data_IF_590052928601
#
_entry.id   IF_590052928601
#
_cell.length_a   1.000
_cell.length_b   1.000
_cell.length_c   1.000
_cell.angle_alpha   90.00
_cell.angle_beta   90.00
_cell.angle_gamma   90.00
#
_symmetry.space_group_name_H-M   'P 1'
#
loop_
_entity.id
_entity.type
_entity.pdbx_description
1 polymer ?
#
# COMPACT_ATOMS: atom_id res chain seq x y z
N UNK A 1 1.52 13.10 32.25
CA UNK A 1 1.31 13.73 30.84
C UNK A 1 0.70 14.95 30.78
N UNK A 2 1.37 15.47 29.40
CA UNK A 2 0.61 16.38 29.05
C UNK A 2 -0.48 16.29 28.52
N UNK A 3 -1.49 17.37 28.64
CA UNK A 3 -2.77 17.35 28.20
C UNK A 3 -2.75 16.63 26.66
N UNK A 4 -1.95 17.67 26.16
CA UNK A 4 -1.67 17.38 24.07
C UNK A 4 -1.60 15.79 24.14
N UNK A 5 -0.91 15.01 24.99
CA UNK A 5 0.26 13.53 24.57
C UNK A 5 -1.21 12.84 24.96
N UNK A 6 -2.08 13.21 25.86
CA UNK A 6 -3.30 12.67 26.30
C UNK A 6 -4.72 12.55 25.09
N UNK A 7 -4.78 13.51 24.52
CA UNK A 7 -5.39 13.94 23.25
C UNK A 7 -5.12 12.78 22.50
N UNK A 8 -3.38 13.23 21.96
CA UNK A 8 -3.10 12.81 20.38
C UNK A 8 -3.44 10.66 20.55
N UNK A 9 -2.94 10.23 21.97
CA UNK A 9 -3.30 9.24 22.39
C UNK A 9 -4.64 8.62 21.95
N UNK A 10 -5.62 9.38 22.68
CA UNK A 10 -7.11 9.19 22.38
C UNK A 10 -7.49 8.99 21.04
N UNK A 11 -7.10 9.88 19.92
CA UNK A 11 -7.04 10.59 18.81
C UNK A 11 -6.41 8.56 17.99
N UNK A 12 -5.48 8.44 17.89
CA UNK A 12 -4.78 7.57 17.77
C UNK A 12 -5.94 6.24 18.32
N UNK A 13 -5.90 5.85 19.25
CA UNK A 13 -6.42 4.60 19.86
C UNK A 13 -8.01 4.79 19.12
N UNK A 14 -8.58 5.70 18.97
CA UNK A 14 -10.25 5.53 18.41
C UNK A 14 -9.96 5.53 16.87
N UNK A 15 -8.81 6.43 16.50
CA UNK A 15 -8.53 5.53 14.80
C UNK A 15 -8.90 4.41 14.71
N UNK A 16 -7.56 3.73 15.58
CA UNK A 16 -6.88 2.43 15.58
C UNK A 16 -8.69 1.24 15.24
N UNK A 17 -10.06 1.90 16.11
CA UNK A 17 -10.76 1.18 16.46
C UNK A 17 -11.74 1.41 15.24
N UNK A 18 -11.59 2.58 14.84
CA UNK A 18 -12.70 2.64 13.58
C UNK A 18 -12.22 2.18 12.38
N UNK A 19 -10.46 2.07 12.19
CA UNK A 19 -9.75 1.16 10.99
C UNK A 19 -10.42 -0.61 11.03
N UNK A 20 -10.35 -0.94 12.39
CA UNK A 20 -10.40 -2.16 12.76
C UNK A 20 -12.01 -2.60 12.31
N UNK A 21 -12.71 -1.67 12.56
CA UNK A 21 -14.22 -1.86 12.33
C UNK A 21 -14.30 -1.84 10.51
N UNK A 22 -13.73 -0.77 10.23
CA UNK A 22 -13.56 -0.28 8.64
C UNK A 22 -13.31 -1.70 8.08
N UNK A 23 -12.15 -1.92 7.89
CA UNK A 23 -11.08 -3.33 7.75
C UNK A 23 -12.32 -4.45 7.57
N UNK A 24 -12.76 -4.51 8.62
CA UNK A 24 -13.79 -5.75 8.84
C UNK A 24 -14.77 -5.68 7.73
N UNK A 25 -15.49 -4.85 8.07
CA UNK A 25 -16.93 -4.20 6.68
C UNK A 25 -16.13 -4.40 5.84
N UNK A 26 -15.10 -3.39 5.27
CA UNK A 26 -14.11 -3.55 3.44
C UNK A 26 -14.14 -4.78 2.99
N UNK A 27 -13.58 -5.68 3.64
CA UNK A 27 -12.87 -7.00 3.23
C UNK A 27 -14.30 -7.89 2.87
N UNK A 28 -15.66 -7.96 4.46
CA UNK A 28 -16.69 -8.96 4.36
C UNK A 28 -17.41 -8.40 3.04
N UNK A 29 -17.77 -7.23 2.75
CA UNK A 29 -18.66 -6.25 1.51
C UNK A 29 -17.59 -6.77 0.34
N UNK A 30 -16.65 -6.32 0.37
CA UNK A 30 -15.50 -6.70 -1.33
C UNK A 30 -15.67 -8.20 -1.42
N UNK A 31 -15.45 -9.34 -0.37
CA UNK A 31 -15.49 -10.29 -0.43
C UNK A 31 -16.72 -11.22 -1.28
N UNK A 32 -18.27 -10.50 -0.68
CA UNK A 32 -19.37 -10.81 -1.00
C UNK A 32 -19.85 -10.22 -2.51
N UNK A 33 -19.16 -8.95 -2.76
CA UNK A 33 -19.11 -8.20 -4.19
C UNK A 33 -18.45 -8.72 -4.92
N UNK A 34 -17.22 -10.01 -4.50
CA UNK A 34 -16.41 -10.45 -5.82
C UNK A 34 -16.93 -11.60 -5.93
N UNK A 35 -17.41 -12.28 -5.27
CA UNK A 35 -17.90 -14.13 -5.21
C UNK A 35 -19.38 -13.90 -6.29
N UNK A 36 -20.26 -12.62 -5.84
CA UNK A 36 -21.52 -12.44 -6.70
C UNK A 36 -21.42 -12.36 -8.08
N UNK A 37 -19.79 -11.95 -8.63
CA UNK A 37 -19.59 -10.92 -9.88
C UNK A 37 -18.48 -12.34 -10.53
N UNK A 38 -17.93 -13.02 -9.60
CA UNK A 38 -17.36 -13.82 -10.40
C UNK A 38 -15.85 -13.29 -10.37
N UNK A 39 -15.22 -12.36 -9.91
CA UNK A 39 -14.52 -11.77 -10.16
C UNK A 39 -13.65 -12.38 -8.99
N UNK A 40 -12.11 -12.30 -9.02
CA UNK A 40 -11.22 -12.94 -8.54
C UNK A 40 -11.09 -12.55 -7.34
N UNK A 41 -10.93 -12.43 -6.48
CA UNK A 41 -10.28 -11.37 -4.63
C UNK A 41 -8.98 -11.01 -4.66
N UNK A 42 -8.25 -11.37 -5.51
CA UNK A 42 -6.68 -10.70 -5.76
C UNK A 42 -7.26 -9.55 -6.83
N UNK A 43 -8.19 -8.93 -7.70
CA UNK A 43 -8.34 -8.12 -8.55
C UNK A 43 -8.82 -7.34 -7.55
N UNK A 44 -9.81 -7.74 -6.82
CA UNK A 44 -10.78 -7.19 -5.89
C UNK A 44 -9.65 -6.24 -4.79
N UNK A 45 -9.01 -6.73 -4.31
CA UNK A 45 -7.90 -6.45 -3.37
C UNK A 45 -6.89 -5.32 -4.60
N UNK A 46 -6.20 -5.74 -5.69
CA UNK A 46 -5.18 -5.01 -6.70
C UNK A 46 -6.65 -3.42 -7.42
N UNK A 47 -7.46 -3.28 -6.54
CA UNK A 47 -8.32 -2.07 -7.09
C UNK A 47 -8.82 -1.71 -6.24
N UNK A 48 -10.48 -1.96 -5.93
CA UNK A 48 -11.35 -1.41 -4.76
C UNK A 48 -10.62 -1.15 -3.55
N UNK A 49 -9.92 -2.20 -3.16
CA UNK A 49 -9.81 -2.42 -1.49
C UNK A 49 -8.15 -1.15 -1.70
N UNK A 50 -6.81 -1.75 -2.45
CA UNK A 50 -5.53 -0.73 -2.76
C UNK A 50 -5.98 0.62 -2.84
N UNK A 51 -6.99 1.06 -4.00
CA UNK A 51 -7.31 2.56 -4.16
C UNK A 51 -8.08 3.18 -2.83
N UNK A 52 -8.89 2.52 -1.87
CA UNK A 52 -9.85 2.93 -1.42
C UNK A 52 -9.42 3.14 -0.07
N UNK A 53 -7.70 2.06 0.33
CA UNK A 53 -7.01 2.50 1.81
C UNK A 53 -6.25 3.48 1.01
N UNK A 54 -5.81 3.96 -0.33
CA UNK A 54 -4.69 4.49 -0.57
C UNK A 54 -5.60 5.63 -0.80
N UNK A 55 -6.65 6.22 -0.65
CA UNK A 55 -7.38 7.51 -0.71
C UNK A 55 -6.90 8.78 0.00
N UNK A 56 -7.01 8.02 1.29
CA UNK A 56 -6.33 9.18 2.31
C UNK A 56 -4.86 10.07 1.99
N UNK A 57 -4.08 8.91 1.63
CA UNK A 57 -2.63 9.65 0.81
C UNK A 57 -2.68 10.19 -0.36
N UNK A 58 -3.71 10.04 -1.30
CA UNK A 58 -3.57 10.60 -2.47
C UNK A 58 -4.40 12.00 -1.86
N UNK A 59 -5.21 12.11 -1.09
CA UNK A 59 -5.99 13.58 -0.54
C UNK A 59 -4.98 14.26 0.09
N UNK A 60 -4.08 13.63 1.03
CA UNK A 60 -3.23 14.38 1.83
C UNK A 60 -1.65 14.80 0.74
N UNK A 61 -1.27 14.17 -0.28
CA UNK A 61 -0.15 14.65 -1.13
C UNK A 61 -0.74 15.45 -2.42
N UNK A 62 -2.18 14.99 -2.65
CA UNK A 62 -3.04 16.39 -3.58
C UNK A 62 -2.70 17.74 -3.20
N UNK A 63 -2.84 17.96 -1.75
CA UNK A 63 -3.46 18.86 -0.72
C UNK A 63 -1.89 19.89 -0.88
N UNK A 64 -0.75 18.22 -0.41
CA UNK A 64 0.55 19.51 -0.15
C UNK A 64 1.12 19.87 -1.31
N UNK A 65 0.74 18.68 -2.79
CA UNK A 65 1.27 19.44 -3.65
C UNK A 65 0.64 20.93 -4.33
N UNK A 66 -0.76 20.70 -3.94
CA UNK A 66 -1.57 22.21 -4.48
C UNK A 66 -1.00 23.42 -3.58
N UNK A 67 -0.44 23.00 -2.66
CA UNK A 67 0.45 24.08 -1.21
C UNK A 67 1.80 24.44 -1.84
N UNK A 68 2.49 23.67 -2.48
CA UNK A 68 3.83 23.74 -3.31
C UNK A 68 4.73 23.17 -2.00
N UNK A 69 4.25 22.70 -1.24
CA UNK A 69 4.74 21.69 -0.66
C UNK A 69 5.18 20.28 -0.76
N UNK A 70 5.82 20.21 -2.07
CA UNK A 70 5.66 18.42 -2.53
C UNK A 70 7.44 18.02 -1.95
N UNK A 71 7.77 18.39 -1.02
CA UNK A 71 9.30 17.72 -0.45
C UNK A 71 8.82 16.92 0.33
N UNK A 72 7.70 16.36 0.96
CA UNK A 72 7.95 15.30 1.65
C UNK A 72 6.72 13.99 0.99
N UNK A 73 6.45 14.40 -0.41
CA UNK A 73 5.82 13.39 -1.01
C UNK A 73 6.22 12.57 -1.68
N UNK A 74 7.84 12.41 -1.84
CA UNK A 74 8.30 11.47 -2.18
C UNK A 74 8.90 10.54 -1.52
N UNK A 75 9.33 11.06 0.09
CA UNK A 75 9.59 10.03 0.95
C UNK A 75 8.09 9.23 1.43
N UNK A 76 7.19 9.77 1.26
CA UNK A 76 6.18 9.49 1.95
C UNK A 76 5.57 8.02 0.98
N UNK A 77 5.49 8.20 -0.26
CA UNK A 77 5.14 7.75 -1.48
C UNK A 77 6.16 6.09 -1.30
N UNK A 78 7.63 6.37 -1.30
CA UNK A 78 8.73 5.29 -1.14
C UNK A 78 8.33 4.84 -0.34
N UNK A 79 8.28 5.40 1.20
CA UNK A 79 8.14 5.12 2.67
C UNK A 79 7.29 4.01 2.99
N UNK A 80 5.53 4.48 2.71
CA UNK A 80 4.52 3.80 2.07
C UNK A 80 4.80 2.18 1.65
N UNK A 81 5.75 2.17 0.36
CA UNK A 81 5.68 0.78 -0.54
C UNK A 81 6.41 0.08 -0.07
N UNK A 82 7.77 0.90 1.16
CA UNK A 82 8.44 -0.21 1.51
C UNK A 82 7.54 -0.40 2.77
N UNK A 83 6.93 0.02 3.67
CA UNK A 83 5.77 -0.43 4.28
C UNK A 83 5.58 -1.20 4.42
N UNK A 84 4.35 -1.39 3.05
CA UNK A 84 3.82 -2.00 2.71
C UNK A 84 4.35 -3.81 2.42
N UNK A 85 5.42 -3.62 2.03
CA UNK A 85 6.25 -5.17 1.58
C UNK A 85 7.26 -5.82 2.97
N UNK A 86 7.29 -4.39 3.76
CA UNK A 86 8.60 -5.28 4.74
C UNK A 86 7.54 -5.48 6.09
N UNK A 87 6.49 -4.63 6.33
CA UNK A 87 5.88 -4.50 7.47
C UNK A 87 4.31 -5.38 7.47
N UNK A 88 3.63 -4.77 6.18
CA UNK A 88 2.07 -5.31 6.01
C UNK A 88 2.08 -6.49 6.09
N UNK A 89 2.92 -6.88 4.66
CA UNK A 89 2.86 -8.45 4.36
C UNK A 89 3.58 -9.22 5.14
N UNK A 90 5.16 -8.46 6.13
CA UNK A 90 5.23 -9.37 6.71
C UNK A 90 4.33 -10.07 7.87
N UNK A 91 4.04 -8.82 8.65
CA UNK A 91 2.74 -9.36 9.63
C UNK A 91 1.19 -9.94 9.19
N UNK A 92 1.34 -10.02 8.07
CA UNK A 92 0.00 -10.89 7.24
C UNK A 92 0.75 -12.10 7.31
N UNK A 93 2.19 -12.07 7.11
CA UNK A 93 2.66 -13.77 6.78
C UNK A 93 2.57 -14.45 8.04
N UNK A 94 3.19 -13.71 9.04
CA UNK A 94 2.85 -14.05 10.37
C UNK A 94 1.82 -14.76 11.34
N UNK A 95 0.73 -13.63 10.67
CA UNK A 95 -0.93 -14.34 11.51
C UNK A 95 -1.28 -15.65 10.26
N UNK A 96 -1.00 -15.27 9.29
CA UNK A 96 -1.35 -16.56 8.21
C UNK A 96 -0.47 -16.64 7.04
N UNK A 97 0.02 -17.87 6.73
CA UNK A 97 0.89 -18.41 5.41
C UNK A 97 0.22 -17.80 4.20
N UNK A 98 0.56 -16.64 3.67
CA UNK A 98 -0.15 -15.65 2.32
C UNK A 98 -0.01 -16.40 1.16
N UNK A 99 -0.87 -17.07 0.46
CA UNK A 99 -0.97 -17.93 -0.93
C UNK A 99 -0.73 -16.63 -1.74
N UNK A 100 0.11 -16.90 -3.07
CA UNK A 100 0.29 -16.12 -4.10
C UNK A 100 -0.45 -17.07 -5.37
N UNK A 101 -1.00 -16.10 -6.10
CA UNK A 101 -1.07 -16.64 -6.82
C UNK A 101 -0.48 -16.58 -8.58
N UNK A 102 -0.62 -17.59 -9.44
CA UNK A 102 0.58 -17.27 -10.72
C UNK A 102 0.24 -16.20 -11.86
N UNK A 103 -1.02 -15.40 -11.47
CA UNK A 103 -0.82 -14.34 -12.11
C UNK A 103 -0.31 -13.00 -11.73
N UNK A 104 -0.01 -13.30 -10.40
CA UNK A 104 0.35 -12.08 -9.15
C UNK A 104 1.57 -12.01 -10.01
N UNK A 105 2.69 -13.46 -9.81
CA UNK A 105 4.07 -13.28 -10.22
C UNK A 105 4.28 -13.10 -11.64
N UNK A 106 3.44 -13.06 -12.61
CA UNK A 106 3.72 -13.09 -14.04
C UNK A 106 3.22 -11.82 -14.64
N UNK A 107 2.34 -10.97 -13.99
CA UNK A 107 2.05 -9.56 -14.20
C UNK A 107 1.90 -8.75 -13.51
N UNK A 108 1.44 -8.60 -12.05
CA UNK A 108 1.78 -7.69 -11.17
C UNK A 108 2.66 -7.67 -10.55
N UNK A 109 3.78 -8.59 -10.08
CA UNK A 109 4.85 -7.77 -9.48
C UNK A 109 5.94 -7.58 -10.62
N UNK A 110 5.63 -7.80 -11.91
CA UNK A 110 6.57 -7.44 -12.56
C UNK A 110 6.31 -5.92 -13.07
N UNK A 111 4.83 -5.47 -12.88
CA UNK A 111 4.68 -3.73 -13.24
C UNK A 111 4.83 -3.21 -12.26
N UNK A 112 4.98 -3.85 -11.04
CA UNK A 112 5.56 -2.79 -9.45
C UNK A 112 7.31 -2.72 -9.52
N UNK A 113 8.16 -4.00 -9.96
CA UNK A 113 9.32 -4.04 -10.53
C UNK A 113 9.55 -2.83 -11.37
N UNK A 114 9.03 -2.78 -12.89
CA UNK A 114 8.84 -2.21 -13.74
C UNK A 114 8.52 -0.39 -13.36
N UNK A 115 7.47 0.00 -12.50
CA UNK A 115 7.50 0.86 -11.93
C UNK A 115 8.46 1.50 -10.64
N UNK A 116 9.05 0.70 -10.17
CA UNK A 116 10.24 1.20 -9.25
C UNK A 116 11.20 1.59 -10.41
N UNK A 117 12.04 0.63 -11.01
CA UNK A 117 12.78 0.83 -12.39
C UNK A 117 12.87 1.99 -12.87
N UNK A 118 11.84 2.56 -13.33
CA UNK A 118 10.99 3.68 -14.03
C UNK A 118 11.61 4.88 -13.33
N UNK A 119 10.54 4.56 -12.11
CA UNK A 119 11.15 5.75 -10.63
C UNK A 119 12.39 6.41 -10.37
N UNK A 120 13.33 5.04 -10.46
CA UNK A 120 14.77 5.46 -10.18
C UNK A 120 15.25 5.93 -11.75
N UNK A 121 14.74 5.48 -12.68
CA UNK A 121 15.43 6.12 -14.25
C UNK A 121 14.95 7.68 -13.97
N UNK A 122 13.25 7.77 -13.65
CA UNK A 122 13.15 9.36 -13.99
C UNK A 122 13.85 10.22 -12.88
N UNK A 123 14.08 9.84 -11.96
CA UNK A 123 14.72 10.31 -10.64
C UNK A 123 16.05 10.77 -10.86
N UNK A 124 16.92 9.99 -11.62
CA UNK A 124 18.26 10.91 -12.05
C UNK A 124 18.37 11.16 -13.45
N UNK A 125 17.49 10.95 -14.33
CA UNK A 125 17.60 11.63 -15.44
C UNK A 125 17.57 13.04 -15.36
N UNK A 126 17.22 13.88 -14.94
CA UNK A 126 17.42 14.93 -14.80
C UNK A 126 18.85 15.14 -14.96
N UNK A 127 19.50 14.79 -13.83
CA UNK A 127 20.94 15.26 -13.49
C UNK A 127 22.12 14.42 -14.33
N UNK A 128 21.42 13.31 -15.36
CA UNK A 128 22.46 12.82 -16.19
C UNK A 128 21.81 13.78 -17.70
N UNK A 129 21.08 14.38 -17.89
CA UNK A 129 20.75 14.85 -19.03
C UNK A 129 21.52 16.52 -18.94
N UNK A 130 22.33 17.01 -18.17
CA UNK A 130 22.32 18.16 -17.91
C UNK A 130 21.45 19.21 -17.46
N UNK A 131 20.20 18.58 -17.29
CA UNK A 131 18.76 19.70 -16.78
C UNK A 131 19.54 20.61 -15.64
N UNK A 132 19.72 21.99 -15.90
CA UNK A 132 19.75 23.21 -14.11
C UNK A 132 18.69 22.42 -13.74
N UNK A 133 18.05 21.45 -12.91
CA UNK A 133 16.48 20.91 -11.97
C UNK A 133 18.05 20.38 -11.02
N UNK A 134 17.09 20.04 -10.10
CA UNK A 134 17.61 19.57 -8.83
C UNK A 134 17.16 17.86 -9.29
N UNK A 135 17.68 17.11 -8.48
CA UNK A 135 17.25 15.76 -8.78
C UNK A 135 15.33 15.40 -8.04
N UNK A 136 15.33 14.74 -8.94
CA UNK A 136 13.78 14.64 -8.44
C UNK A 136 12.20 14.34 -9.55
N UNK A 137 11.24 14.43 -9.61
CA UNK A 137 10.53 14.33 -10.72
C UNK A 137 9.87 15.41 -11.42
N UNK A 138 9.79 15.71 -12.74
CA UNK A 138 9.00 17.05 -13.21
C UNK A 138 7.72 16.45 -13.45
N UNK A 139 6.93 17.56 -14.19
CA UNK A 139 5.61 17.72 -14.76
C UNK A 139 5.62 16.85 -15.52
N UNK A 140 6.46 16.28 -16.59
CA UNK A 140 6.71 15.36 -17.83
C UNK A 140 6.63 14.17 -17.13
N UNK A 141 7.37 13.53 -16.38
CA UNK A 141 7.72 12.81 -15.30
C UNK A 141 6.15 11.71 -14.69
N UNK A 142 5.75 13.24 -14.05
CA UNK A 142 4.09 13.10 -13.54
C UNK A 142 3.47 12.42 -15.03
N UNK A 143 3.79 12.89 -15.82
CA UNK A 143 2.70 12.48 -16.56
C UNK A 143 2.87 10.67 -17.53
N UNK A 144 4.08 10.91 -17.48
CA UNK A 144 4.66 9.08 -17.73
C UNK A 144 4.10 8.22 -16.69
N UNK A 145 4.01 8.29 -15.20
CA UNK A 145 3.65 7.66 -14.55
C UNK A 145 2.56 7.36 -14.35
N UNK A 146 1.45 8.38 -14.86
CA UNK A 146 0.18 8.54 -15.38
C UNK A 146 -0.25 7.67 -16.51
N UNK A 147 0.39 7.82 -17.87
CA UNK A 147 0.29 6.81 -18.51
C UNK A 147 0.45 5.58 -18.34
N UNK A 148 1.45 4.88 -17.54
CA UNK A 148 1.92 3.90 -16.83
C UNK A 148 0.56 3.40 -16.03
N UNK A 149 0.24 3.94 -15.37
CA UNK A 149 -1.13 4.16 -14.10
C UNK A 149 -2.08 3.63 -15.02
N UNK A 150 -2.46 4.28 -16.01
CA UNK A 150 -3.52 4.06 -17.20
C UNK A 150 -3.41 2.58 -17.67
N UNK A 151 -2.12 2.53 -18.11
CA UNK A 151 -1.86 1.17 -18.57
C UNK A 151 -2.37 0.04 -17.43
N UNK A 152 -1.83 0.11 -16.51
CA UNK A 152 -1.94 -0.63 -15.64
C UNK A 152 -3.60 -1.24 -14.84
N UNK A 153 -4.37 -0.01 -15.00
CA UNK A 153 -5.97 -0.14 -15.19
C UNK A 153 -6.72 -0.90 -16.23
N UNK A 154 -5.84 -0.58 -17.44
CA UNK A 154 -6.18 -1.22 -18.48
C UNK A 154 -5.77 -2.85 -18.40
N UNK A 155 -4.69 -3.35 -18.32
CA UNK A 155 -4.13 -4.38 -17.70
C UNK A 155 -5.05 -4.97 -17.00
N UNK A 156 -6.01 -4.18 -15.86
CA UNK A 156 -6.69 -5.10 -14.78
C UNK A 156 -7.87 -5.45 -15.62
N UNK A 157 -8.58 -4.18 -15.82
CA UNK A 157 -10.12 -4.52 -16.94
C UNK A 157 -9.40 -5.88 -18.15
N UNK A 158 -8.81 -5.97 -18.70
CA UNK A 158 -8.48 -7.04 -19.62
C UNK A 158 -8.40 -8.04 -18.88
N UNK A 159 -7.89 -8.38 -17.87
CA UNK A 159 -7.73 -9.53 -17.34
C UNK A 159 -9.09 -9.91 -16.77
N UNK A 160 -9.97 -8.99 -16.42
CA UNK A 160 -11.12 -9.24 -15.16
C UNK A 160 -12.78 -9.64 -16.64
N UNK A 161 -12.43 -9.37 -18.23
CA UNK A 161 -12.57 -9.67 -19.07
C UNK A 161 -12.28 -10.94 -19.30
N UNK A 162 -11.90 -11.74 -19.08
CA UNK A 162 -11.00 -13.14 -19.77
C UNK A 162 -12.37 -14.17 -18.69
N UNK A 163 -12.76 -14.64 -19.73
CA UNK A 163 -13.78 -16.16 -19.02
C UNK A 163 -13.04 -16.37 -18.09
N UNK A 164 -12.86 -17.06 -17.11
CA UNK A 164 -12.25 -17.54 -15.87
C UNK A 164 -13.42 -19.25 -17.13
N UNK A 165 -11.69 -19.83 -17.38
CA UNK A 165 -11.55 -21.24 -18.51
C UNK A 165 -12.81 -22.23 -17.26
N UNK A 166 -13.96 -22.51 -17.54
CA UNK A 166 -14.60 -23.54 -17.49
C UNK A 166 -13.65 -24.90 -17.89
N UNK A 167 -12.98 -25.12 -16.91
CA UNK A 167 -12.02 -26.58 -17.41
C UNK A 167 -10.82 -26.89 -16.35
N UNK A 168 -10.45 -26.08 -15.16
CA UNK A 168 -9.99 -26.35 -14.41
C UNK A 168 -10.97 -27.06 -13.05
N UNK A 169 -9.97 -28.39 -12.44
CA UNK A 169 -10.80 -28.93 -11.42
C UNK A 169 -11.53 -28.18 -10.22
N UNK A 170 -11.18 -26.21 -10.28
CA UNK A 170 -11.58 -25.83 -9.20
C UNK A 170 -12.61 -25.59 -8.90
N UNK A 171 -13.25 -25.49 -10.23
CA UNK A 171 -14.15 -24.85 -10.29
C UNK A 171 -15.65 -25.59 -9.70
N UNK A 172 -15.00 -27.16 -9.95
CA UNK A 172 -16.23 -27.94 -9.10
C UNK A 172 -15.81 -27.64 -7.34
N UNK A 173 -14.69 -27.93 -6.99
CA UNK A 173 -14.64 -27.54 -5.28
C UNK A 173 -15.26 -26.64 -5.17
N UNK A 174 -15.07 -25.52 -5.55
CA UNK A 174 -15.79 -23.87 -4.81
C UNK A 174 -16.56 -23.55 -5.09
N UNK A 175 -17.86 -24.62 -5.94
CA UNK A 175 -18.88 -25.07 -6.16
C UNK A 175 -19.89 -25.56 -5.53
N UNK A 176 -19.23 -26.86 -4.73
CA UNK A 176 -19.76 -27.61 -3.93
C UNK A 176 -19.54 -27.03 -2.40
N UNK A 177 -18.68 -26.10 -2.09
CA UNK A 177 -18.11 -25.55 -0.51
C UNK A 177 -19.16 -24.40 -0.43
N UNK A 178 -19.32 -23.47 -1.76
CA UNK A 178 -20.19 -22.18 -1.25
C UNK A 178 -21.67 -22.53 -1.68
N UNK A 179 -22.08 -23.52 -1.46
CA UNK A 179 -23.69 -23.83 -1.63
C UNK A 179 -24.68 -23.57 -0.05
N UNK A 180 -23.88 -23.76 1.12
CA UNK A 180 -24.31 -23.95 2.37
C UNK A 180 -24.32 -22.68 3.34
N UNK A 181 -24.25 -21.67 2.89
CA UNK A 181 -24.24 -20.30 3.47
C UNK A 181 -25.19 -18.98 2.41
N UNK A 182 -26.21 -18.54 3.16
CA UNK A 182 -26.85 -17.51 1.91
C UNK A 182 -25.94 -16.43 1.74
N UNK A 183 -25.90 -16.37 0.64
CA UNK A 183 -25.40 -15.14 -0.09
C UNK A 183 -25.84 -13.68 0.47
N UNK A 184 -24.96 -13.10 1.09
CA UNK A 184 -25.32 -11.44 1.01
C UNK A 184 -25.71 -10.60 0.53
N UNK A 185 -27.00 -9.88 0.35
CA UNK A 185 -27.74 -8.86 -0.79
C UNK A 185 -26.17 -8.17 -1.02
N UNK A 186 -26.33 -7.97 -2.19
CA UNK A 186 -26.01 -7.07 -3.05
C UNK A 186 -26.08 -5.55 -1.91
N UNK A 187 -27.10 -5.20 -1.74
CA UNK A 187 -26.96 -3.66 -1.16
C UNK A 187 -26.30 -3.49 0.00
N UNK A 188 -26.59 -4.41 0.73
CA UNK A 188 -25.59 -4.47 2.10
C UNK A 188 -24.48 -4.96 1.96
N UNK A 189 -23.98 -5.76 0.54
CA UNK A 189 -22.67 -5.77 0.83
C UNK A 189 -21.90 -4.42 0.32
N UNK A 190 -22.77 -3.55 -0.87
CA UNK A 190 -22.52 -2.66 -1.04
C UNK A 190 -22.45 -1.60 0.28
N UNK A 191 -23.09 -1.81 1.41
CA UNK A 191 -23.05 -0.35 2.45
C UNK A 191 -22.18 -0.61 2.97
N UNK A 192 -21.33 -2.31 2.53
CA UNK A 192 -20.63 -2.29 4.22
C UNK A 192 -18.94 -1.87 3.52
N UNK A 193 -19.06 -2.25 2.10
CA UNK A 193 -18.01 -1.67 1.39
C UNK A 193 -17.87 0.38 1.67
N UNK A 194 -18.63 0.75 1.22
CA UNK A 194 -18.97 2.39 1.08
C UNK A 194 -18.41 2.42 2.76
N UNK A 195 -19.25 2.09 3.49
CA UNK A 195 -19.17 2.07 5.61
C UNK A 195 -17.75 1.77 5.86
N UNK A 196 -17.34 0.62 5.10
CA UNK A 196 -15.88 0.30 5.37
C UNK A 196 -14.54 1.13 4.98
N UNK A 197 -14.91 1.35 3.65
CA UNK A 197 -13.79 2.70 3.04
C UNK A 197 -13.84 4.26 4.20
N UNK A 198 -15.34 4.56 4.25
CA UNK A 198 -15.31 5.80 5.08
C UNK A 198 -14.62 5.65 6.22
N UNK A 199 -14.60 4.39 7.26
CA UNK A 199 -14.48 4.33 8.79
C UNK A 199 -13.09 4.34 8.67
N UNK A 200 -12.28 3.72 7.46
CA UNK A 200 -10.91 3.70 7.09
C UNK A 200 -10.50 5.12 6.63
N UNK A 201 -11.00 5.93 5.76
CA UNK A 201 -10.54 7.64 5.80
C UNK A 201 -10.55 8.38 7.10
N UNK A 202 -11.93 8.30 7.93
CA UNK A 202 -11.94 8.85 8.78
C UNK A 202 -10.68 8.17 10.38
N UNK A 203 -11.01 6.93 10.34
CA UNK A 203 -9.74 6.01 11.14
C UNK A 203 -8.47 6.30 10.88
N UNK A 204 -8.30 6.84 9.31
CA UNK A 204 -6.84 6.91 8.95
C UNK A 204 -6.54 8.23 9.15
N UNK A 205 -7.18 8.67 9.02
CA UNK A 205 -6.52 10.87 9.66
C UNK A 205 -6.45 10.69 11.28
N UNK A 206 -7.73 10.44 11.83
CA UNK A 206 -7.40 10.21 13.05
C UNK A 206 -6.18 9.44 13.55
N UNK A 207 -6.03 8.14 13.06
CA UNK A 207 -4.62 7.75 13.85
C UNK A 207 -3.52 8.28 13.42
N UNK A 208 -3.27 9.00 12.22
CA UNK A 208 -2.33 10.14 11.62
C UNK A 208 -2.33 11.35 12.75
N UNK A 209 -3.46 11.70 12.90
CA UNK A 209 -3.10 12.92 13.74
C UNK A 209 -2.84 12.83 14.83
N UNK A 210 -3.49 11.55 15.12
CA UNK A 210 -3.22 11.29 17.39
C UNK A 210 -1.14 10.68 17.30
N UNK A 211 -0.67 9.53 15.70
CA UNK A 211 0.27 9.04 15.58
C UNK A 211 1.78 10.45 16.22
N UNK A 212 1.04 11.54 14.72
CA UNK A 212 2.11 12.30 14.61
C UNK A 212 2.31 13.23 15.97
N UNK A 213 0.69 13.63 16.38
CA UNK A 213 0.54 14.42 17.63
C UNK A 213 1.10 13.83 19.22
N UNK A 214 1.47 12.47 18.97
CA UNK A 214 2.22 11.75 19.98
C UNK A 214 3.47 11.61 19.95
N UNK A 215 4.16 11.67 18.76
CA UNK A 215 5.34 11.36 18.48
C UNK A 215 6.21 12.89 19.05
N UNK A 216 5.01 14.17 18.15
CA UNK A 216 5.94 15.47 18.87
C UNK A 216 5.63 15.60 19.81
N UNK A 217 4.76 15.26 21.08
CA UNK A 217 4.86 15.39 22.45
C UNK A 217 6.01 14.86 23.30
N UNK A 218 6.47 13.55 22.58
CA UNK A 218 7.51 12.58 23.19
C UNK A 218 8.88 13.38 22.67
N UNK A 219 8.91 14.38 22.11
CA UNK A 219 9.97 15.05 21.72
C UNK A 219 10.66 14.58 20.24
N UNK A 220 10.10 13.78 19.79
CA UNK A 220 10.40 13.66 18.32
C UNK A 220 10.67 15.34 17.38
N UNK A 221 11.83 15.25 16.66
CA UNK A 221 11.86 16.26 15.63
C UNK A 221 11.08 16.61 14.52
N UNK A 222 10.55 16.95 14.31
CA UNK A 222 9.71 17.18 12.64
C UNK A 222 9.98 16.76 11.96
N UNK A 223 11.17 16.78 11.19
CA UNK A 223 11.70 15.92 10.45
C UNK A 223 11.41 14.18 10.81
N UNK A 224 11.90 13.97 11.74
CA UNK A 224 11.98 12.44 11.85
C UNK A 224 10.87 12.07 12.08
N UNK A 225 9.69 13.01 12.36
CA UNK A 225 8.30 12.65 12.56
C UNK A 225 7.65 12.23 10.87
N UNK A 226 7.55 13.40 10.39
CA UNK A 226 7.40 13.06 8.76
C UNK A 226 7.98 12.51 7.87
N UNK A 227 9.34 11.56 8.21
CA UNK A 227 9.89 10.59 7.24
C UNK A 227 9.69 8.97 7.81
N UNK A 228 9.35 9.17 9.10
CA UNK A 228 8.95 7.39 9.98
C UNK A 228 7.77 7.61 9.96
N UNK A 229 7.17 8.53 11.38
CA UNK A 229 5.71 8.00 11.60
C UNK A 229 4.64 8.74 10.35
N UNK A 230 4.60 9.53 9.99
CA UNK A 230 3.51 9.92 8.88
C UNK A 230 3.45 8.48 7.53
N UNK A 231 4.88 8.28 7.27
CA UNK A 231 4.92 6.90 6.61
C UNK A 231 4.04 6.10 7.08
N UNK A 232 4.63 5.52 8.19
CA UNK A 232 3.88 4.16 9.13
C UNK A 232 2.57 4.77 9.55
N UNK A 233 1.93 5.77 9.79
CA UNK A 233 0.39 6.07 10.17
C UNK A 233 -0.12 6.53 9.04
N UNK A 234 0.17 6.57 8.05
CA UNK A 234 -0.95 6.66 6.41
C UNK A 234 -1.23 5.50 5.85
N UNK A 235 -0.30 4.22 6.59
CA UNK A 235 -0.14 2.94 5.98
C UNK A 235 -1.04 1.70 7.08
N UNK A 236 -1.56 2.57 7.90
CA UNK A 236 -2.62 1.97 8.91
C UNK A 236 -3.74 1.34 8.22
N UNK A 237 -4.65 1.95 7.58
CA UNK A 237 -5.66 1.63 6.68
C UNK A 237 -5.64 0.22 5.83
N UNK A 238 -4.02 0.22 5.09
CA UNK A 238 -3.40 -0.94 4.47
C UNK A 238 -3.34 -2.32 5.09
N UNK A 239 -2.45 -1.34 6.33
CA UNK A 239 -1.79 -2.83 7.49
C UNK A 239 -3.08 -3.85 7.94
N UNK A 240 -4.17 -2.53 8.60
CA UNK A 240 -5.38 -3.38 9.04
C UNK A 240 -6.38 -4.01 8.25
N UNK A 241 -6.32 -3.09 6.95
CA UNK A 241 -7.62 -4.23 5.73
C UNK A 241 -6.42 -5.29 5.60
N UNK A 242 -5.30 -5.41 5.45
CA UNK A 242 -4.59 -6.68 4.96
C UNK A 242 -4.39 -7.76 6.14
N UNK A 243 -4.34 -7.29 7.61
CA UNK A 243 -4.45 -8.54 8.60
C UNK A 243 -5.85 -8.95 8.49
N UNK A 244 -6.84 -7.74 8.35
CA UNK A 244 -8.54 -8.76 8.37
C UNK A 244 -8.91 -9.94 7.23
N UNK A 245 -8.12 -9.20 5.70
CA UNK A 245 -8.18 -10.13 4.96
C UNK A 245 -7.53 -11.51 5.38
N UNK A 246 -6.35 -11.59 5.53
CA UNK A 246 -5.71 -12.95 6.15
C UNK A 246 -6.29 -13.60 6.98
N UNK A 247 -6.57 -12.95 8.33
CA UNK A 247 -7.84 -13.53 9.26
C UNK A 247 -8.66 -14.10 8.60
N UNK A 248 -9.46 -14.05 7.93
CA UNK A 248 -10.56 -14.27 6.78
C UNK A 248 -10.37 -15.28 5.87
N UNK A 249 -9.17 -15.29 5.89
CA UNK A 249 -8.73 -16.78 4.90
C UNK A 249 -8.02 -16.00 3.16
N UNK A 250 -8.60 -14.67 3.22
CA UNK A 250 -8.41 -13.95 2.04
C UNK A 250 -7.10 -13.36 1.69
N UNK A 251 -6.37 -14.32 1.79
CA UNK A 251 -4.51 -14.12 1.16
C UNK A 251 -4.59 -13.32 -0.19
N UNK A 252 -5.04 -13.58 -1.16
CA UNK A 252 -5.03 -12.92 -2.59
C UNK A 252 -5.57 -11.88 -2.25
N UNK A 253 -6.95 -11.51 -1.84
CA UNK A 253 -7.25 -9.94 -1.64
C UNK A 253 -5.92 -9.27 -0.73
N UNK A 254 -5.60 -9.79 0.61
CA UNK A 254 -4.11 -9.32 1.16
C UNK A 254 -2.90 -8.75 0.16
N UNK A 255 -2.89 -9.81 -0.80
CA UNK A 255 -1.38 -9.63 -1.49
C UNK A 255 -2.30 -8.43 -2.54
N UNK A 256 -3.21 -8.79 -3.33
CA UNK A 256 -3.64 -7.45 -4.27
C UNK A 256 -3.56 -6.07 -3.48
N UNK A 257 -3.98 -6.08 -2.00
CA UNK A 257 -3.97 -4.94 -1.10
C UNK A 257 -2.70 -4.16 -1.33
N UNK A 258 -2.20 -4.48 -1.31
CA UNK A 258 -0.33 -4.61 -0.99
C UNK A 258 0.37 -4.33 -1.69
N UNK A 259 0.54 -4.99 -3.60
CA UNK A 259 1.17 -4.80 -4.49
C UNK A 259 0.22 -3.50 -5.25
N UNK A 260 -1.11 -3.62 -5.31
CA UNK A 260 -1.92 -2.33 -5.87
C UNK A 260 -1.52 -1.51 -5.26
N UNK A 261 -1.46 -1.01 -4.00
CA UNK A 261 -1.45 0.13 -3.08
C UNK A 261 0.09 0.55 -3.26
N UNK A 262 1.10 -0.40 -3.18
CA UNK A 262 2.45 0.16 -3.98
C UNK A 262 2.24 0.28 -5.84
N UNK A 263 2.03 -0.17 -6.37
CA UNK A 263 1.90 0.63 -7.95
C UNK A 263 0.59 1.59 -7.93
N UNK A 264 -0.37 1.96 -7.17
CA UNK A 264 -1.24 3.20 -6.78
C UNK A 264 -0.34 4.37 -6.11
N UNK A 265 0.34 4.30 -5.21
CA UNK A 265 1.14 5.27 -4.65
C UNK A 265 2.25 5.89 -6.00
N UNK A 266 2.98 4.82 -6.01
CA UNK A 266 3.98 4.89 -7.06
C UNK A 266 3.78 5.82 -8.67
N UNK A 267 2.79 4.94 -8.87
CA UNK A 267 2.11 5.86 -10.40
C UNK A 267 0.99 6.66 -10.11
N UNK A 268 -0.01 6.73 -9.38
CA UNK A 268 -0.82 7.58 -9.63
C UNK A 268 -0.58 8.83 -8.50
N UNK A 269 -0.48 8.52 -7.36
CA UNK A 269 -0.62 9.48 -6.30
C UNK A 269 0.49 10.39 -6.72
N UNK A 270 2.21 9.80 -6.80
CA UNK A 270 3.44 10.38 -7.06
C UNK A 270 3.11 11.34 -8.63
N UNK A 271 2.26 10.30 -9.54
CA UNK A 271 2.36 11.15 -11.28
C UNK A 271 1.22 12.20 -10.80
N UNK A 272 0.25 12.30 -10.17
CA UNK A 272 -0.63 13.52 -9.73
C UNK A 272 0.31 14.64 -9.14
N UNK A 273 0.75 14.09 -8.02
CA UNK A 273 1.59 15.40 -6.93
C UNK A 273 2.56 15.90 -8.03
N UNK A 274 3.80 14.91 -9.04
CA UNK A 274 4.57 15.67 -10.03
C UNK A 274 3.82 16.32 -11.61
N UNK A 275 2.83 16.28 -11.69
CA UNK A 275 1.95 16.99 -12.64
C UNK A 275 1.51 18.43 -11.75
N UNK A 276 1.02 18.28 -10.60
CA UNK A 276 0.59 19.72 -10.30
C UNK A 276 2.17 20.79 -9.66
N UNK A 277 3.01 20.22 -9.55
CA UNK A 277 3.97 20.28 -8.81
C UNK A 277 5.34 19.68 -9.27
N UNK A 278 6.64 19.96 -9.67
CA UNK A 278 7.91 19.52 -8.96
C UNK A 278 8.15 18.62 -7.98
N UNK A 279 8.50 17.71 -7.97
CA UNK A 279 8.88 16.41 -6.76
C UNK A 279 10.18 16.32 -6.57
N UNK A 280 10.62 16.75 -5.59
CA UNK A 280 12.12 17.21 -5.60
C UNK A 280 12.51 15.54 -4.97
N UNK A 281 13.49 15.10 -4.86
CA UNK A 281 14.13 13.75 -4.40
C UNK A 281 15.02 14.33 -3.31
N UNK A 282 14.51 13.91 -2.44
CA UNK A 282 14.93 14.18 -0.95
C UNK A 282 16.63 13.66 -0.88
N UNK A 283 17.26 14.26 0.42
CA UNK A 283 18.23 13.87 0.70
C UNK A 283 18.25 12.28 1.30
N UNK A 284 18.73 11.02 0.88
CA UNK A 284 18.86 10.02 1.13
C UNK A 284 17.71 8.77 0.27
N UNK A 285 16.64 9.97 -0.43
CA UNK A 285 15.36 9.31 -1.60
C UNK A 285 16.07 7.98 -2.33
N UNK A 286 17.07 8.47 -2.95
CA UNK A 286 17.53 7.18 -3.59
C UNK A 286 18.05 5.74 -2.77
N UNK A 287 18.39 5.96 -1.27
CA UNK A 287 18.68 4.74 -0.74
C UNK A 287 17.33 4.25 -0.25
N UNK A 288 15.82 4.51 -0.52
CA UNK A 288 14.65 4.32 0.17
C UNK A 288 14.50 3.72 -1.26
N UNK A 289 14.79 4.47 -2.61
CA UNK A 289 14.29 3.47 -4.00
C UNK A 289 14.83 2.33 -3.70
N UNK A 290 16.27 2.40 -3.55
CA UNK A 290 17.40 1.30 -3.87
C UNK A 290 16.80 0.09 -2.85
N UNK A 291 16.18 0.47 -1.96
CA UNK A 291 15.61 -0.41 -0.47
C UNK A 291 14.15 -1.02 -0.78
N UNK A 292 12.93 0.13 -1.47
CA UNK A 292 12.09 -0.41 -1.92
C UNK A 292 12.26 -1.69 -3.70
N UNK A 293 13.15 -1.04 -4.57
CA UNK A 293 13.98 -2.40 -5.74
C UNK A 293 13.99 -3.39 -4.74
N UNK A 294 15.20 -3.50 -3.51
CA UNK A 294 15.40 -4.76 -2.86
C UNK A 294 14.20 -5.72 -2.06
N UNK A 295 13.10 -5.03 -2.09
CA UNK A 295 12.16 -5.53 -1.20
C UNK A 295 11.52 -6.33 -1.93
N UNK A 296 11.22 -5.12 -3.76
CA UNK A 296 10.40 -5.66 -4.53
C UNK A 296 10.89 -7.48 -5.27
N UNK A 297 12.07 -6.95 -5.48
CA UNK A 297 13.02 -8.49 -5.80
C UNK A 297 13.05 -9.18 -5.42
N UNK A 298 13.10 -9.47 -3.24
CA UNK A 298 12.73 -10.12 -2.74
C UNK A 298 11.57 -10.96 -2.85
N UNK A 299 10.34 -10.16 -3.29
CA UNK A 299 9.02 -10.66 -3.41
C UNK A 299 9.10 -12.15 -4.30
N UNK A 300 9.83 -11.92 -5.67
CA UNK A 300 9.87 -12.74 -6.66
C UNK A 300 9.95 -14.44 -6.02
N UNK A 301 11.23 -14.58 -5.07
CA UNK A 301 11.80 -16.05 -4.79
C UNK A 301 10.82 -16.67 -3.26
N UNK A 302 10.71 -15.58 -2.69
CA UNK A 302 9.56 -15.71 -1.40
C UNK A 302 8.17 -15.88 -1.97
N UNK A 303 7.72 -15.50 -3.32
CA UNK A 303 6.69 -15.84 -3.82
C UNK A 303 6.24 -17.07 -4.59
N UNK A 304 7.94 -17.94 -4.88
CA UNK A 304 7.93 -18.95 -5.43
C UNK A 304 8.17 -20.08 -4.85
N UNK A 305 9.29 -20.03 -3.83
CA UNK A 305 9.17 -20.86 -2.73
C UNK A 305 7.92 -21.70 -1.76
N UNK A 306 8.15 -22.66 -1.26
CA UNK A 306 7.46 -23.32 -0.58
C UNK A 306 5.86 -23.45 -0.80
N UNK A 307 5.74 -23.85 -2.13
CA UNK A 307 4.40 -24.21 -2.91
C UNK A 307 3.30 -23.06 -3.25
N UNK A 308 4.00 -22.07 -4.06
CA UNK A 308 3.63 -20.41 -4.00
C UNK A 308 3.04 -19.71 -2.63
N UNK A 309 3.90 -19.91 -1.60
CA UNK A 309 3.43 -19.34 -0.34
C UNK A 309 4.28 -18.68 0.21
N UNK A 310 4.04 -17.62 0.99
CA UNK A 310 4.77 -16.77 1.81
C UNK A 310 4.45 -17.46 3.10
N UNK A 311 5.69 -17.97 3.40
CA UNK A 311 5.69 -18.54 5.04
C UNK A 311 5.64 -17.86 6.11
N UNK A 312 5.61 -17.87 7.56
CA UNK A 312 6.19 -16.97 8.86
C UNK A 312 7.38 -17.06 8.63
N UNK A 313 8.13 -17.96 8.34
CA UNK A 313 9.65 -17.01 8.70
C UNK A 313 10.22 -16.54 7.36
N UNK A 314 9.40 -16.42 6.24
CA UNK A 314 9.41 -15.30 5.28
C UNK A 314 8.84 -13.82 6.02
N UNK A 315 7.93 -14.10 6.08
CA UNK A 315 7.19 -12.56 6.83
C UNK A 315 7.91 -12.26 7.83
N UNK A 316 8.49 -13.18 9.12
CA UNK A 316 9.85 -12.71 10.13
C UNK A 316 11.05 -11.79 9.10
N UNK A 317 11.68 -12.59 8.30
CA UNK A 317 12.47 -11.98 7.50
C UNK A 317 12.37 -10.30 7.08
N UNK A 318 11.19 -10.10 6.10
CA UNK A 318 10.43 -9.25 5.58
C UNK A 318 10.64 -7.86 6.95
N UNK A 319 9.97 -8.54 7.63
CA UNK A 319 9.81 -7.61 8.89
C UNK A 319 11.09 -7.29 9.61
N UNK A 320 12.19 -8.19 9.98
CA UNK A 320 13.48 -7.93 10.54
C UNK A 320 14.27 -7.19 9.40
N UNK A 321 14.40 -7.42 8.41
CA UNK A 321 15.06 -6.59 7.14
C UNK A 321 14.77 -5.16 7.26
N UNK A 322 12.82 -4.50 7.37
CA UNK A 322 12.21 -3.50 7.35
C UNK A 322 12.56 -2.92 8.88
N UNK A 323 12.62 -3.17 9.90
CA UNK A 323 12.87 -3.02 10.79
C UNK A 323 14.44 -2.40 11.32
N UNK A 324 15.20 -3.32 10.69
CA UNK A 324 16.62 -2.84 10.46
C UNK A 324 17.31 -1.81 9.52
N UNK A 325 16.00 -1.90 8.33
CA UNK A 325 16.18 -0.51 7.45
C UNK A 325 15.93 0.91 8.17
N UNK A 326 14.74 0.29 8.92
CA UNK A 326 14.40 1.96 9.18
C UNK A 326 15.05 2.49 10.76
N UNK A 327 15.28 1.47 11.46
CA UNK A 327 16.58 1.32 12.48
C UNK A 327 17.72 1.85 12.36
N UNK A 328 18.33 1.79 10.65
CA UNK A 328 19.24 2.39 10.65
C UNK A 328 19.40 3.70 10.18
N UNK A 329 18.11 3.68 9.28
CA UNK A 329 17.49 5.21 8.84
C UNK A 329 17.30 6.41 9.90
N UNK A 330 16.96 6.00 10.91
CA UNK A 330 16.93 6.69 12.13
C UNK A 330 18.06 7.18 12.94
N UNK A 331 19.22 6.00 13.14
CA UNK A 331 20.48 6.34 13.76
C UNK A 331 20.96 7.37 12.96
N UNK A 332 21.10 6.89 11.40
CA UNK A 332 21.30 8.17 10.73
C UNK A 332 21.05 9.39 10.83
N UNK A 333 19.51 9.64 10.40
CA UNK A 333 19.25 10.60 10.96
C UNK A 333 19.40 11.34 12.55
N UNK A 334 19.30 10.59 13.41
CA UNK A 334 20.16 10.94 15.19
C UNK A 334 21.65 11.33 14.69
N UNK A 335 23.04 11.13 14.38
CA UNK A 335 23.88 11.06 14.10
C UNK A 335 24.02 12.39 13.13
N UNK A 336 23.26 13.11 12.80
CA UNK A 336 23.17 14.29 11.32
C UNK A 336 23.03 15.39 12.38
N UNK A 337 22.24 15.56 13.80
CA UNK A 337 21.69 16.44 14.36
C UNK A 337 22.87 16.34 15.37
#
# INVERSE_FOLDING_TARGET
>A
MSPDLLTSLGLFAGGVVLLLLGGDLLVKGAVALAERHGVPPLTVGLTLVAFGTSAPELALNLAAASSGATDLTFGNMTGSSLTNIGLVLGLSALVRPVKVQSSLLRRELPVLLGTVCLLLALSWLPGALGRTGSLGLTRADGAVLLCGFAGFVWMLLRAAKQPVRVGAPLAAEVSEAARSEPLMSWPLATVMVLGGLALLGIGGNLGEEGAVGAALALGLSQQLVGLTVVSLATTLPELVTSIMAVRRGQTDMALGNIVGSNIFNLLFILGTASLIGTVPLPPGGTVILLAVLGFTLLLFPLSITFDWTITRPEGLLLLTLYLAFMGWQLWLGLAAT
#
